data_IF_626262414560
#
_entry.id   IF_626262414560
#
_cell.length_a   1.000
_cell.length_b   1.000
_cell.length_c   1.000
_cell.angle_alpha   90.00
_cell.angle_beta   90.00
_cell.angle_gamma   90.00
#
_symmetry.space_group_name_H-M   'P 1'
#
loop_
_entity.id
_entity.type
_entity.pdbx_description
1 polymer ?
#
# COMPACT_ATOMS: atom_id res chain seq x y z
N UNK A 1 8.53 -13.08 -2.25
CA UNK A 1 6.89 -11.65 -1.79
C UNK A 1 7.22 -12.24 0.03
N UNK A 2 6.56 -13.49 0.72
CA UNK A 2 6.32 -13.81 1.57
C UNK A 2 7.39 -13.39 2.39
N UNK A 3 8.62 -13.50 2.07
CA UNK A 3 9.85 -13.37 3.22
C UNK A 3 10.12 -12.03 3.62
N UNK A 4 9.62 -10.97 2.51
CA UNK A 4 9.85 -9.53 2.43
C UNK A 4 8.87 -9.06 3.03
N UNK A 5 7.48 -9.59 2.84
CA UNK A 5 6.30 -9.35 4.27
C UNK A 5 6.96 -10.02 5.34
N UNK A 6 7.30 -10.86 5.81
CA UNK A 6 8.27 -11.63 7.09
C UNK A 6 9.11 -10.27 7.53
N UNK A 7 10.02 -10.04 6.62
CA UNK A 7 11.00 -8.99 7.01
C UNK A 7 9.74 -7.67 7.65
N UNK A 8 9.46 -7.15 6.84
CA UNK A 8 8.39 -5.65 7.27
C UNK A 8 7.50 -5.99 8.68
N UNK A 9 7.17 -7.23 8.76
CA UNK A 9 6.59 -7.48 9.58
C UNK A 9 7.34 -7.28 10.88
N UNK A 10 8.43 -8.10 10.59
CA UNK A 10 9.32 -8.20 12.19
C UNK A 10 10.01 -6.71 12.20
N UNK A 11 10.22 -5.40 11.29
CA UNK A 11 10.56 -4.00 11.58
C UNK A 11 8.98 -3.47 12.33
N UNK A 12 8.07 -3.88 12.74
CA UNK A 12 6.51 -3.30 12.51
C UNK A 12 6.55 -2.19 11.39
N UNK A 13 6.81 -2.40 10.25
CA UNK A 13 6.22 -1.73 9.15
C UNK A 13 4.78 -1.93 8.44
N UNK A 14 4.77 -3.04 8.53
CA UNK A 14 3.20 -4.16 8.27
C UNK A 14 1.88 -3.81 9.02
N UNK A 15 0.62 -3.52 8.75
CA UNK A 15 0.35 -3.89 9.26
C UNK A 15 -0.32 -4.89 9.96
N UNK A 16 -1.40 -5.05 10.86
CA UNK A 16 -1.65 -6.16 11.86
C UNK A 16 -2.26 -7.42 10.38
N UNK A 17 -1.79 -7.62 9.78
CA UNK A 17 -1.79 -9.20 8.26
C UNK A 17 -0.99 -10.15 8.57
N UNK A 18 -1.75 -11.25 8.37
CA UNK A 18 -1.12 -12.27 7.95
C UNK A 18 -0.10 -12.39 6.61
N UNK A 19 1.10 -12.52 6.64
CA UNK A 19 1.87 -12.08 5.37
C UNK A 19 2.02 -13.28 4.57
N UNK A 20 1.30 -14.43 4.78
CA UNK A 20 0.58 -15.54 3.55
C UNK A 20 -0.90 -14.88 3.11
N UNK A 21 -1.59 -14.35 3.88
CA UNK A 21 -2.69 -13.49 3.33
C UNK A 21 -2.65 -12.66 2.76
N UNK A 22 -1.49 -11.94 2.98
CA UNK A 22 -0.96 -10.78 1.92
C UNK A 22 -0.58 -11.08 0.32
N UNK A 23 0.64 -11.93 0.98
CA UNK A 23 1.08 -12.37 -0.56
C UNK A 23 0.11 -13.15 -1.36
N UNK A 24 -0.83 -14.20 -1.21
CA UNK A 24 -1.66 -14.59 -2.04
C UNK A 24 -2.34 -13.42 -2.47
N UNK A 25 -2.72 -12.21 -1.84
CA UNK A 25 -3.67 -11.39 -2.58
C UNK A 25 -3.12 -10.21 -3.05
N UNK A 26 -1.24 -10.07 -3.17
CA UNK A 26 -1.21 -9.69 -4.05
C UNK A 26 -0.76 -9.77 -5.35
N UNK A 27 -0.69 -11.45 -5.35
CA UNK A 27 -0.29 -11.99 -6.34
C UNK A 27 -1.75 -11.95 -7.26
N UNK A 28 -3.26 -12.32 -6.37
CA UNK A 28 -4.22 -12.16 -6.96
C UNK A 28 -4.18 -10.41 -7.61
N UNK A 29 -4.17 -9.49 -7.13
CA UNK A 29 -4.23 -7.84 -7.68
C UNK A 29 -3.20 -8.53 -8.99
N UNK A 30 -1.86 -8.86 -9.34
CA UNK A 30 -1.11 -8.83 -10.10
C UNK A 30 -1.86 -9.37 -11.41
N UNK A 31 -2.36 -10.77 -10.96
CA UNK A 31 -2.48 -11.81 -11.80
C UNK A 31 -4.00 -10.84 -12.46
N UNK A 32 -4.91 -10.62 -11.59
CA UNK A 32 -6.06 -9.89 -12.41
C UNK A 32 -5.84 -8.60 -13.27
N UNK A 33 -5.05 -7.92 -12.85
CA UNK A 33 -4.37 -6.60 -13.64
C UNK A 33 -4.47 -7.00 -14.83
N UNK A 34 -3.68 -7.80 -15.62
CA UNK A 34 -3.26 -8.64 -17.00
C UNK A 34 -4.86 -8.97 -17.81
N UNK A 35 -5.89 -9.56 -16.75
CA UNK A 35 -6.94 -9.83 -17.31
C UNK A 35 -7.98 -8.47 -17.82
N UNK A 36 -8.14 -8.08 -17.01
CA UNK A 36 -8.85 -6.81 -17.25
C UNK A 36 -8.12 -5.31 -17.63
N UNK A 37 -7.09 -5.35 -17.51
CA UNK A 37 -6.16 -4.41 -18.31
C UNK A 37 -6.51 -4.25 -19.94
N UNK A 38 -6.65 -2.84 -20.26
CA UNK A 38 -6.85 -2.89 -22.22
C UNK A 38 -5.83 -1.84 -22.50
N UNK A 39 -5.22 -1.80 -23.29
CA UNK A 39 -3.80 -0.64 -24.02
C UNK A 39 -4.58 0.17 -24.74
N UNK A 40 -6.25 0.28 -25.20
CA UNK A 40 -7.09 1.15 -25.80
C UNK A 40 -7.88 1.87 -24.85
N UNK A 41 -7.86 1.50 -23.70
CA UNK A 41 -8.75 1.98 -22.02
C UNK A 41 -7.93 3.50 -21.88
N UNK A 42 -8.81 3.68 -20.75
CA UNK A 42 -8.87 4.79 -19.64
C UNK A 42 -7.39 5.43 -19.38
N UNK A 43 -6.68 4.12 -18.94
CA UNK A 43 -5.33 4.03 -18.15
C UNK A 43 -4.65 3.83 -19.03
N UNK A 44 -3.50 4.16 -18.82
CA UNK A 44 -1.80 4.07 -19.31
C UNK A 44 -1.11 2.38 -18.71
N UNK A 45 -0.36 1.88 -19.32
CA UNK A 45 0.15 0.68 -18.68
C UNK A 45 0.62 1.28 -16.99
N UNK A 46 1.36 1.80 -16.85
CA UNK A 46 1.88 2.86 -16.03
C UNK A 46 0.75 3.09 -14.73
N UNK A 47 0.17 3.67 -15.48
CA UNK A 47 -1.18 4.41 -14.48
C UNK A 47 -1.53 3.39 -13.90
N UNK A 48 -2.14 2.44 -14.93
CA UNK A 48 -2.79 1.18 -14.37
C UNK A 48 -2.11 -0.01 -12.95
N UNK A 49 -0.62 0.46 -13.19
CA UNK A 49 0.11 -0.51 -12.21
C UNK A 49 0.02 0.39 -10.97
N UNK A 50 0.35 1.76 -11.21
CA UNK A 50 0.95 2.97 -10.39
C UNK A 50 -0.30 2.87 -9.37
N UNK A 51 -2.16 2.13 -9.90
CA UNK A 51 -2.90 2.69 -9.13
C UNK A 51 -2.88 0.90 -8.17
N UNK A 52 -2.77 0.23 -8.53
CA UNK A 52 -2.17 -0.78 -8.05
C UNK A 52 -1.29 -0.80 -6.95
N UNK A 53 -0.09 -0.57 -7.20
CA UNK A 53 0.81 -0.41 -6.25
C UNK A 53 0.29 0.28 -5.38
N UNK A 54 -0.16 1.36 -5.23
CA UNK A 54 -0.97 2.19 -4.52
C UNK A 54 -2.01 1.98 -3.49
N UNK A 55 -3.26 0.89 -4.26
CA UNK A 55 -4.21 0.32 -3.43
C UNK A 55 -3.20 -1.15 -2.24
N UNK A 56 -2.25 -1.65 -3.11
CA UNK A 56 -1.55 -2.46 -2.07
C UNK A 56 -0.78 -1.92 -1.11
N UNK A 57 -0.22 -0.98 -1.52
CA UNK A 57 1.06 -0.46 0.03
C UNK A 57 0.00 0.27 0.83
N UNK A 58 -1.19 0.79 0.69
CA UNK A 58 -1.90 1.59 1.85
C UNK A 58 -3.28 0.37 2.17
N UNK A 59 -2.76 -0.71 2.01
CA UNK A 59 -3.66 -1.58 2.86
C UNK A 59 -2.55 -2.72 3.29
N UNK A 60 -1.29 -2.76 2.91
CA UNK A 60 -0.41 -3.50 3.75
C UNK A 60 0.85 -2.85 4.51
N UNK A 61 0.86 -1.83 4.63
CA UNK A 61 2.22 -0.67 4.95
C UNK A 61 1.43 0.19 6.14
N UNK A 62 2.24 0.19 7.66
CA UNK A 62 1.48 1.11 8.63
C UNK A 62 1.65 2.36 8.18
N UNK A 63 1.03 3.08 8.79
CA UNK A 63 1.36 4.43 7.77
C UNK A 63 2.52 5.04 8.85
N UNK A 64 3.22 5.53 8.30
CA UNK A 64 4.63 6.31 8.93
C UNK A 64 4.15 7.23 10.08
N UNK A 65 4.29 7.05 11.43
CA UNK A 65 4.05 7.73 12.68
C UNK A 65 3.90 8.86 12.61
N UNK A 66 5.35 9.83 12.00
CA UNK A 66 5.46 10.78 11.51
C UNK A 66 4.26 11.69 11.06
N UNK A 67 3.49 11.24 10.05
CA UNK A 67 2.69 11.88 9.07
C UNK A 67 1.36 12.08 10.46
N UNK A 68 0.97 11.82 11.31
CA UNK A 68 -0.04 11.45 12.63
C UNK A 68 0.76 12.80 13.56
N UNK A 69 1.62 12.90 13.73
CA UNK A 69 2.34 13.85 14.65
C UNK A 69 2.30 15.44 13.57
N UNK A 70 2.40 15.40 12.32
CA UNK A 70 2.01 16.87 12.25
C UNK A 70 1.07 17.14 11.80
N UNK A 71 -0.24 16.71 11.90
CA UNK A 71 -1.66 16.95 12.20
C UNK A 71 -2.01 17.28 13.52
N UNK A 72 -1.54 17.44 14.43
CA UNK A 72 -1.55 17.15 15.94
C UNK A 72 -1.00 18.49 16.03
N UNK A 73 0.23 18.83 15.58
CA UNK A 73 1.10 20.40 15.70
C UNK A 73 0.35 21.22 15.00
N UNK A 74 0.16 21.12 13.63
CA UNK A 74 -0.36 22.09 13.29
C UNK A 74 -1.72 22.95 14.05
N UNK A 75 -2.52 22.11 14.96
CA UNK A 75 -3.72 22.47 15.79
C UNK A 75 -3.05 22.98 16.86
N UNK A 76 -2.36 22.48 17.19
CA UNK A 76 -1.50 23.26 18.59
C UNK A 76 -1.22 24.65 17.98
N UNK A 77 -0.53 25.05 16.76
CA UNK A 77 -0.21 26.41 16.11
C UNK A 77 -0.91 27.51 16.07
N UNK A 78 -2.13 27.22 15.70
CA UNK A 78 -2.96 28.45 15.33
C UNK A 78 -3.77 28.32 16.28
N UNK A 79 -3.30 28.54 17.35
CA UNK A 79 -4.22 29.43 19.08
C UNK A 79 -3.14 30.34 20.00
N UNK A 80 -1.99 30.88 18.95
CA UNK A 80 -1.18 31.43 19.41
C UNK A 80 -1.28 33.08 18.49
#
# INVERSE_FOLDING_TARGET
MRNTLNELKAEGKLQDVDPTAATFSLLGMINWLSRWYRQDGALSEEQAAEQIVKIALNGLMRPEASAARRGLQVVKNSSQ
#
